data_IF_101114700567
#
_entry.id   IF_101114700567
#
_cell.length_a   1.000
_cell.length_b   1.000
_cell.length_c   1.000
_cell.angle_alpha   90.00
_cell.angle_beta   90.00
_cell.angle_gamma   90.00
#
_symmetry.space_group_name_H-M   'P 1'
#
loop_
_entity.id
_entity.type
_entity.pdbx_description
1 polymer ?
#
# COMPACT_ATOMS: atom_id res chain seq x y z
N UNK A 1 -3.59 -12.64 27.85
CA UNK A 1 -3.20 -12.11 26.86
C UNK A 1 -3.34 -12.39 25.68
N UNK A 2 -3.98 -11.70 25.05
CA UNK A 2 -3.69 -11.57 23.53
C UNK A 2 -2.59 -10.90 22.72
N UNK A 3 -2.14 -11.20 21.74
CA UNK A 3 -1.21 -10.63 21.18
C UNK A 3 -1.33 -10.57 19.85
N UNK A 4 -1.21 -8.87 18.91
CA UNK A 4 -1.52 -9.20 17.99
C UNK A 4 -0.71 -8.75 17.20
N UNK A 5 -0.21 -9.39 15.73
CA UNK A 5 1.02 -8.97 15.51
C UNK A 5 1.15 -8.73 13.87
N UNK A 6 1.48 -7.19 13.86
CA UNK A 6 1.30 -6.55 11.96
C UNK A 6 2.20 -7.07 11.70
N UNK A 7 2.32 -7.20 10.03
CA UNK A 7 3.51 -7.18 9.02
C UNK A 7 3.99 -5.60 9.07
N UNK A 8 5.29 -5.24 8.37
CA UNK A 8 5.38 -3.95 7.29
C UNK A 8 3.95 -3.43 7.00
N UNK A 9 3.61 -2.22 7.14
CA UNK A 9 3.00 -1.58 5.78
C UNK A 9 2.97 -1.58 4.56
N UNK A 10 1.77 -1.79 4.27
CA UNK A 10 2.07 -1.74 2.57
C UNK A 10 1.52 -0.12 1.75
N UNK A 11 1.29 0.48 2.61
CA UNK A 11 1.12 1.59 2.29
C UNK A 11 2.43 2.75 2.68
N UNK A 12 2.85 3.52 1.90
CA UNK A 12 3.83 4.80 2.05
C UNK A 12 3.76 5.86 2.79
N UNK A 13 2.75 5.62 3.20
CA UNK A 13 2.10 6.90 4.59
C UNK A 13 1.69 6.44 5.46
N UNK A 14 2.12 6.81 6.91
CA UNK A 14 1.63 6.81 8.46
C UNK A 14 0.17 6.64 7.93
N UNK A 15 -0.48 6.14 8.70
CA UNK A 15 -2.06 5.17 8.84
C UNK A 15 -2.68 5.21 10.22
N UNK A 16 -3.26 5.67 10.55
CA UNK A 16 -4.40 5.49 11.55
C UNK A 16 -4.67 3.81 11.97
N UNK A 17 -4.48 3.60 12.91
CA UNK A 17 -4.69 1.60 13.31
C UNK A 17 -5.73 2.02 14.06
N UNK A 18 -7.08 2.04 14.23
CA UNK A 18 -8.00 1.68 15.29
C UNK A 18 -8.22 0.10 15.91
N UNK A 19 -8.57 -0.05 16.93
CA UNK A 19 -8.98 -1.32 17.77
C UNK A 19 -10.17 -1.00 18.57
N UNK A 20 -11.04 -1.53 18.14
CA UNK A 20 -12.62 -1.21 19.00
C UNK A 20 -12.55 -2.89 19.54
N UNK A 21 -12.47 -2.45 21.15
CA UNK A 21 -12.28 -4.24 21.47
C UNK A 21 -13.86 -4.17 22.40
N UNK A 22 -14.52 -4.72 22.58
CA UNK A 22 -15.84 -5.28 23.40
C UNK A 22 -15.86 -6.14 24.38
N UNK A 23 -16.50 -5.98 25.56
CA UNK A 23 -16.18 -6.99 26.45
C UNK A 23 -17.34 -7.65 26.67
N UNK A 24 -18.00 -8.56 27.10
CA UNK A 24 -19.27 -9.67 27.85
C UNK A 24 -19.93 -8.63 28.07
N UNK A 25 -19.99 -7.67 28.65
CA UNK A 25 -20.31 -6.56 29.18
C UNK A 25 -21.77 -5.88 27.42
N UNK A 26 -20.78 -6.02 26.80
CA UNK A 26 -20.78 -4.92 25.68
C UNK A 26 -20.60 -3.48 25.41
N UNK A 27 -19.48 -3.90 26.40
CA UNK A 27 -19.32 -2.39 26.63
C UNK A 27 -18.04 -2.32 25.37
N UNK A 28 -17.70 -0.97 24.51
CA UNK A 28 -16.44 -1.22 23.91
C UNK A 28 -15.58 0.42 24.19
N UNK A 29 -14.38 -0.10 24.23
CA UNK A 29 -13.42 0.74 24.23
C UNK A 29 -12.31 1.05 22.75
N UNK A 30 -12.13 1.50 22.52
CA UNK A 30 -11.22 2.15 21.20
C UNK A 30 -10.05 2.72 21.56
N UNK A 31 -8.88 1.98 20.74
CA UNK A 31 -6.94 2.69 20.82
C UNK A 31 -6.94 2.85 19.19
N UNK A 32 -6.30 4.05 19.00
CA UNK A 32 -6.08 4.24 17.73
C UNK A 32 -4.39 4.45 17.99
N UNK A 33 -3.22 3.68 16.95
CA UNK A 33 -2.47 3.72 16.66
C UNK A 33 -1.70 4.63 15.59
N UNK A 34 -0.37 5.14 15.79
CA UNK A 34 0.28 4.95 14.32
C UNK A 34 0.81 3.99 13.97
N UNK A 35 0.31 3.38 12.49
CA UNK A 35 0.94 2.28 12.15
C UNK A 35 1.82 3.04 11.04
N UNK A 36 3.00 2.81 11.46
CA UNK A 36 4.09 3.54 10.82
C UNK A 36 3.93 3.61 8.93
N UNK A 37 4.32 4.45 7.91
CA UNK A 37 4.94 3.77 6.86
C UNK A 37 5.33 2.71 6.28
N UNK A 38 5.08 2.22 5.44
CA UNK A 38 6.29 0.89 4.98
C UNK A 38 6.99 2.00 3.91
N UNK A 39 8.02 0.66 2.85
CA UNK A 39 8.79 1.13 1.84
C UNK A 39 7.92 1.53 0.41
N UNK A 40 8.35 2.82 0.14
CA UNK A 40 7.75 3.22 -1.26
C UNK A 40 8.82 2.15 -2.11
N UNK A 41 7.52 1.32 -2.94
CA UNK A 41 8.32 0.42 -4.02
C UNK A 41 7.47 1.10 -5.56
N UNK A 42 7.94 0.92 -6.67
CA UNK A 42 8.13 1.76 -7.93
C UNK A 42 8.17 0.56 -8.99
N UNK A 43 7.37 -0.21 -9.65
CA UNK A 43 7.80 -1.25 -10.31
C UNK A 43 7.37 -0.88 -12.32
N UNK A 44 7.38 -1.33 -13.10
CA UNK A 44 7.21 -1.25 -14.85
C UNK A 44 7.69 -3.20 -15.15
N UNK A 45 6.57 -3.37 -15.94
CA UNK A 45 6.57 -4.37 -16.20
C UNK A 45 6.85 -4.63 -17.46
N UNK A 46 7.61 -4.07 -18.43
CA UNK A 46 8.77 -3.88 -19.18
C UNK A 46 9.54 -2.84 -19.27
N UNK A 47 10.62 -3.23 -19.71
CA UNK A 47 12.01 -2.53 -19.78
C UNK A 47 12.16 -1.95 -21.30
N UNK A 48 11.57 -2.83 -21.95
CA UNK A 48 11.82 -2.57 -23.57
C UNK A 48 10.26 -2.82 -24.19
N UNK A 49 10.43 -1.90 -25.43
CA UNK A 49 9.23 -1.44 -26.51
C UNK A 49 9.79 -2.18 -27.67
N UNK A 50 9.07 -2.77 -28.12
CA UNK A 50 9.64 -2.58 -29.41
C UNK A 50 8.75 -2.22 -31.24
N UNK A 51 8.83 -1.40 -31.95
CA UNK A 51 7.72 -0.94 -32.75
C UNK A 51 7.81 -1.17 -34.07
N UNK A 52 7.11 -1.78 -35.04
CA UNK A 52 7.33 -2.05 -36.33
C UNK A 52 7.44 -0.55 -37.45
N UNK A 53 7.43 -1.16 -38.37
CA UNK A 53 7.61 0.21 -39.09
C UNK A 53 6.41 0.95 -39.72
N UNK A 54 5.26 0.17 -39.42
CA UNK A 54 3.64 0.27 -39.74
C UNK A 54 3.09 1.48 -38.32
N UNK A 55 4.13 1.62 -37.44
CA UNK A 55 3.69 2.16 -36.18
C UNK A 55 2.93 1.36 -35.32
N UNK A 56 2.13 2.13 -34.40
CA UNK A 56 1.48 0.92 -33.39
C UNK A 56 1.23 1.56 -31.99
N UNK A 57 0.23 1.55 -31.13
CA UNK A 57 0.34 1.91 -29.55
C UNK A 57 0.95 0.41 -28.81
N UNK A 58 1.41 0.91 -27.46
CA UNK A 58 2.11 0.06 -26.86
C UNK A 58 1.85 0.32 -25.63
N UNK A 59 1.45 -0.24 -24.56
CA UNK A 59 1.33 -0.32 -22.74
C UNK A 59 2.11 -0.88 -22.13
N UNK A 60 2.83 0.34 -21.22
CA UNK A 60 3.85 -0.69 -19.70
C UNK A 60 2.60 -0.36 -18.94
N UNK A 61 2.48 -1.22 -17.90
CA UNK A 61 1.97 -1.17 -16.59
C UNK A 61 2.72 -0.73 -15.33
N UNK A 62 3.09 0.32 -14.70
CA UNK A 62 3.63 1.12 -13.86
C UNK A 62 2.70 0.44 -12.32
N UNK A 63 3.15 -0.08 -10.77
CA UNK A 63 2.63 -0.28 -10.37
C UNK A 63 3.27 -0.17 -9.36
N UNK A 64 3.05 1.14 -8.59
CA UNK A 64 3.11 1.72 -7.23
C UNK A 64 2.47 1.72 -5.87
N UNK A 65 3.12 1.73 -4.49
CA UNK A 65 2.46 1.90 -3.55
C UNK A 65 2.40 3.36 -2.99
N UNK A 66 3.28 4.19 -3.94
CA UNK A 66 2.77 5.72 -3.28
C UNK A 66 2.80 6.53 -4.55
N UNK A 67 3.13 7.91 -4.27
CA UNK A 67 2.54 9.19 -5.42
C UNK A 67 3.78 8.99 -6.04
N UNK A 68 3.65 9.15 -7.15
CA UNK A 68 4.93 9.40 -8.71
C UNK A 68 4.60 10.23 -9.44
N UNK A 69 5.51 10.25 -10.40
CA UNK A 69 5.42 11.37 -11.79
C UNK A 69 6.83 10.74 -12.61
N UNK A 70 6.48 11.24 -14.13
CA UNK A 70 7.36 11.27 -15.23
C UNK A 70 7.73 12.79 -15.25
N UNK A 71 9.17 12.77 -15.44
CA UNK A 71 9.66 13.98 -15.55
C UNK A 71 10.22 14.42 -16.86
#
# INVERSE_FOLDING_TARGET
MATIILPESQFATDIPLTFEMTDDAGTKKTCTFTYKAGASTLSVDKTTLNFNAGGGSQSVNVTSNDEWSVL
#
